data_IF_563884796599
#
_entry.id   IF_563884796599
#
_cell.length_a   1.000
_cell.length_b   1.000
_cell.length_c   1.000
_cell.angle_alpha   90.00
_cell.angle_beta   90.00
_cell.angle_gamma   90.00
#
_symmetry.space_group_name_H-M   'P 1'
#
loop_
_entity.id
_entity.type
_entity.pdbx_description
1 polymer ?
#
# COMPACT_ATOMS: atom_id res chain seq x y z
N UNK A 1 35.25 19.42 -48.77
CA UNK A 1 33.83 19.67 -48.58
C UNK A 1 33.21 18.64 -47.44
N UNK A 2 33.00 18.73 -46.48
CA UNK A 2 32.35 18.07 -45.44
C UNK A 2 30.98 18.51 -45.21
N UNK A 3 30.23 17.18 -45.78
CA UNK A 3 28.64 17.60 -45.52
C UNK A 3 28.67 17.31 -44.10
N UNK A 4 27.83 17.96 -43.31
CA UNK A 4 27.22 17.74 -41.59
C UNK A 4 26.14 17.42 -42.06
N UNK A 5 25.92 16.20 -41.94
CA UNK A 5 24.27 15.75 -41.96
C UNK A 5 23.64 15.83 -40.44
N UNK A 6 23.13 16.97 -40.61
CA UNK A 6 22.25 17.35 -38.92
C UNK A 6 20.40 15.77 -39.07
N UNK A 7 21.08 15.32 -38.19
CA UNK A 7 20.50 13.98 -37.48
C UNK A 7 18.98 15.03 -36.48
N UNK A 8 18.33 15.66 -37.29
CA UNK A 8 16.99 16.41 -36.20
C UNK A 8 16.42 15.38 -35.79
N UNK A 9 15.90 14.72 -33.90
CA UNK A 9 16.14 13.95 -33.77
C UNK A 9 14.36 14.42 -33.14
N UNK A 10 13.12 14.05 -34.20
CA UNK A 10 12.15 14.27 -33.17
C UNK A 10 11.83 13.70 -32.49
N UNK A 11 11.92 13.94 -30.87
CA UNK A 11 11.43 13.25 -29.89
C UNK A 11 9.74 13.41 -29.98
N UNK A 12 8.91 12.35 -30.79
CA UNK A 12 7.24 12.28 -30.17
C UNK A 12 7.72 12.16 -29.08
N UNK A 13 6.96 12.92 -28.67
CA UNK A 13 6.58 13.63 -27.30
C UNK A 13 4.99 12.90 -27.59
N UNK A 14 4.61 11.27 -27.61
CA UNK A 14 3.53 10.74 -27.16
C UNK A 14 2.65 10.94 -25.96
N UNK A 15 1.68 11.76 -26.07
CA UNK A 15 0.75 12.16 -24.83
C UNK A 15 -0.30 10.94 -25.40
N UNK A 16 0.12 9.83 -24.64
CA UNK A 16 -0.76 8.72 -25.00
C UNK A 16 -1.89 9.06 -23.72
N UNK A 17 -2.86 9.69 -24.16
CA UNK A 17 -4.19 9.54 -23.72
C UNK A 17 -4.37 7.70 -23.87
N UNK A 18 -3.87 7.24 -22.80
CA UNK A 18 -4.51 5.94 -22.39
C UNK A 18 -6.21 5.65 -23.07
N UNK A 19 -6.51 5.08 -24.46
CA UNK A 19 -7.96 4.95 -24.15
C UNK A 19 -8.10 3.46 -23.11
N UNK A 20 -9.30 4.13 -22.16
CA UNK A 20 -9.72 3.22 -21.10
C UNK A 20 -10.03 2.16 -21.91
N UNK A 21 -9.72 1.10 -21.93
CA UNK A 21 -10.00 -0.28 -21.86
C UNK A 21 -10.23 -0.87 -20.49
N UNK A 22 -11.36 -1.68 -20.88
CA UNK A 22 -11.60 -2.30 -20.58
C UNK A 22 -11.50 -3.41 -18.77
N UNK A 23 -10.10 -3.57 -19.32
CA UNK A 23 -9.42 -4.94 -19.28
C UNK A 23 -8.07 -4.24 -18.64
N UNK A 24 -7.76 -3.45 -18.35
CA UNK A 24 -6.01 -2.28 -17.90
C UNK A 24 -6.17 -3.53 -16.56
N UNK A 25 -4.89 -4.43 -16.83
CA UNK A 25 -4.26 -5.10 -15.93
C UNK A 25 -2.51 -5.16 -16.35
N UNK A 26 -1.91 -4.17 -15.51
CA UNK A 26 -0.08 -4.51 -15.88
C UNK A 26 0.14 -4.69 -14.85
N UNK A 27 1.00 -6.27 -15.16
CA UNK A 27 1.84 -6.51 -14.42
C UNK A 27 3.17 -6.24 -14.23
N UNK A 28 3.86 -6.10 -12.81
CA UNK A 28 5.59 -5.46 -13.09
C UNK A 28 6.25 -6.60 -11.88
N UNK A 29 7.57 -6.93 -12.28
CA UNK A 29 8.35 -7.60 -11.38
C UNK A 29 9.68 -6.87 -11.30
N UNK A 30 9.96 -5.76 -11.74
CA UNK A 30 11.07 -4.70 -11.24
C UNK A 30 10.67 -3.50 -11.33
N UNK A 31 11.90 -2.52 -11.50
CA UNK A 31 11.78 -0.86 -11.05
C UNK A 31 11.32 -0.66 -12.57
N UNK A 32 9.74 0.25 -11.94
CA UNK A 32 9.10 1.06 -13.13
C UNK A 32 8.81 2.62 -12.59
N UNK A 33 8.72 3.36 -13.22
CA UNK A 33 8.48 4.89 -13.41
C UNK A 33 6.59 4.76 -13.84
N UNK A 34 6.21 5.44 -13.43
CA UNK A 34 4.99 5.90 -13.53
C UNK A 34 4.22 6.75 -13.41
N UNK A 35 5.57 8.36 -13.27
CA UNK A 35 4.87 9.30 -12.99
C UNK A 35 4.18 9.80 -13.90
N UNK A 36 3.01 10.64 -13.57
CA UNK A 36 1.96 11.42 -14.67
C UNK A 36 1.53 10.31 -15.83
N UNK A 37 1.66 9.49 -15.26
CA UNK A 37 0.62 8.21 -16.28
C UNK A 37 -0.32 7.87 -14.86
N UNK A 38 -1.56 7.71 -15.68
CA UNK A 38 -3.23 7.71 -15.19
C UNK A 38 -3.58 6.41 -15.58
N UNK A 39 -4.26 5.54 -15.33
CA UNK A 39 -4.60 3.43 -15.53
C UNK A 39 -5.83 3.89 -14.67
N UNK A 40 -7.08 3.51 -15.56
CA UNK A 40 -8.26 3.90 -15.07
C UNK A 40 -9.25 2.41 -15.81
N UNK A 41 -9.45 1.50 -14.66
CA UNK A 41 -10.37 0.12 -15.39
C UNK A 41 -12.16 1.27 -16.17
N UNK A 42 -12.39 0.77 -16.96
CA UNK A 42 -13.70 1.33 -17.52
C UNK A 42 -14.85 0.19 -17.49
N UNK A 43 -14.50 -0.36 -16.02
CA UNK A 43 -15.82 -1.32 -16.09
C UNK A 43 -17.21 -0.56 -14.79
N UNK A 44 -18.36 -1.29 -15.26
CA UNK A 44 -19.26 -0.58 -14.63
C UNK A 44 -19.56 -1.48 -13.42
N UNK A 45 -19.89 -0.33 -12.25
CA UNK A 45 -19.98 -0.64 -11.01
C UNK A 45 -18.52 -0.58 -10.70
N UNK A 46 -17.30 -0.30 -11.37
CA UNK A 46 -15.70 -0.50 -10.30
C UNK A 46 -15.80 -0.13 -9.45
N UNK A 47 -14.78 -0.27 -7.84
CA UNK A 47 -15.33 0.51 -6.56
C UNK A 47 -16.35 0.08 -5.74
N UNK A 48 -17.22 -0.91 -6.11
CA UNK A 48 -18.86 -1.56 -5.47
C UNK A 48 -18.36 -2.66 -4.82
N UNK A 49 -18.21 -2.77 -3.38
CA UNK A 49 -17.76 -4.50 -3.32
C UNK A 49 -18.72 -5.38 -3.67
N UNK A 50 -20.11 -5.23 -4.13
CA UNK A 50 -20.91 -6.15 -4.31
C UNK A 50 -21.17 -6.52 -5.82
N UNK A 51 -19.59 -5.62 -6.30
CA UNK A 51 -19.38 -5.98 -8.00
C UNK A 51 -18.13 -6.95 -7.94
N UNK A 52 -17.18 -7.26 -6.57
CA UNK A 52 -16.20 -7.82 -6.20
C UNK A 52 -15.95 -8.92 -7.20
N UNK A 53 -15.23 -9.02 -8.13
CA UNK A 53 -15.45 -11.04 -8.85
C UNK A 53 -13.57 -11.10 -9.92
N UNK A 54 -14.20 -12.50 -9.25
CA UNK A 54 -12.60 -13.14 -9.95
C UNK A 54 -11.44 -12.94 -9.22
N UNK A 55 -10.25 -13.60 -9.56
CA UNK A 55 -8.94 -13.67 -8.71
C UNK A 55 -8.91 -12.22 -8.39
N UNK A 56 -8.02 -11.76 -7.68
CA UNK A 56 -7.19 -10.52 -7.09
C UNK A 56 -6.53 -10.04 -8.47
N UNK A 57 -5.53 -11.05 -8.77
CA UNK A 57 -4.13 -10.95 -9.62
C UNK A 57 -4.84 -10.40 -11.01
N UNK A 58 -6.39 -10.77 -11.68
CA UNK A 58 -7.48 -10.50 -12.55
C UNK A 58 -7.69 -9.61 -12.23
N UNK A 59 -8.27 -9.46 -11.41
CA UNK A 59 -9.02 -8.50 -10.99
C UNK A 59 -8.72 -6.47 -10.68
N UNK A 60 -7.44 -6.31 -10.29
CA UNK A 60 -6.68 -5.19 -9.76
C UNK A 60 -5.79 -4.87 -11.24
N UNK A 61 -5.69 -3.44 -10.81
CA UNK A 61 -5.15 -2.65 -12.04
C UNK A 61 -3.69 -2.47 -12.26
N UNK A 62 -2.66 -2.71 -10.73
CA UNK A 62 -1.57 -2.63 -10.80
C UNK A 62 -1.19 -4.18 -10.02
N UNK A 63 -0.75 -5.05 -10.59
CA UNK A 63 0.39 -5.99 -10.08
C UNK A 63 1.56 -6.18 -9.65
N UNK A 64 2.14 -6.51 -8.64
CA UNK A 64 3.59 -6.45 -7.94
C UNK A 64 3.73 -7.63 -7.89
N UNK A 65 4.41 -8.67 -8.47
CA UNK A 65 5.10 -10.03 -8.12
C UNK A 65 6.15 -10.23 -8.15
N UNK A 66 6.70 -10.74 -6.91
CA UNK A 66 8.15 -11.39 -7.02
C UNK A 66 9.61 -10.73 -7.36
N UNK A 67 9.14 -9.54 -7.44
CA UNK A 67 10.23 -8.41 -7.41
C UNK A 67 10.96 -8.24 -6.32
N UNK A 68 12.67 -8.08 -6.38
CA UNK A 68 13.54 -7.79 -5.75
C UNK A 68 13.69 -6.73 -5.74
N UNK A 69 14.34 -5.98 -4.85
CA UNK A 69 15.52 -4.86 -4.95
C UNK A 69 14.63 -3.75 -5.66
N UNK A 70 13.23 -3.81 -5.62
CA UNK A 70 12.67 -2.96 -6.86
C UNK A 70 11.78 -1.64 -6.60
N UNK A 71 11.65 -0.18 -7.05
CA UNK A 71 11.10 0.63 -6.86
C UNK A 71 9.68 1.24 -7.85
N UNK A 72 8.61 1.18 -7.48
CA UNK A 72 7.41 1.50 -8.23
C UNK A 72 7.31 3.27 -7.51
N UNK A 73 7.26 3.61 -8.86
CA UNK A 73 7.28 5.87 -8.56
C UNK A 73 6.15 5.92 -9.11
N UNK A 74 5.15 6.95 -8.47
CA UNK A 74 3.94 7.03 -9.15
C UNK A 74 3.06 7.02 -9.98
N UNK A 75 2.10 7.55 -10.84
CA UNK A 75 0.88 6.89 -11.31
C UNK A 75 -0.50 7.61 -10.75
N UNK A 76 -1.34 7.24 -11.21
CA UNK A 76 -2.67 7.07 -10.69
C UNK A 76 -3.82 5.97 -11.30
N UNK A 77 -4.42 5.33 -10.52
CA UNK A 77 -4.42 3.76 -10.72
C UNK A 77 -6.10 3.88 -9.73
N UNK A 78 -6.82 3.24 -10.67
CA UNK A 78 -8.37 3.96 -9.92
C UNK A 78 -9.51 2.83 -10.63
N UNK A 79 -10.60 2.20 -10.22
CA UNK A 79 -11.23 1.56 -10.48
C UNK A 79 -11.23 0.27 -10.54
N UNK A 80 -11.39 -0.89 -10.20
CA UNK A 80 -10.76 -1.89 -10.07
C UNK A 80 -12.29 -3.05 -9.49
N UNK A 81 -12.51 -4.09 -10.04
CA UNK A 81 -13.20 -5.05 -9.68
C UNK A 81 -12.48 -6.14 -8.20
N UNK A 82 -11.10 -5.66 -7.89
CA UNK A 82 -10.51 -6.54 -6.43
C UNK A 82 -9.92 -5.07 -6.17
N UNK A 83 -8.68 -5.26 -5.87
CA UNK A 83 -7.83 -4.41 -4.72
C UNK A 83 -7.25 -3.74 -6.62
N UNK A 84 -6.97 -2.29 -6.14
CA UNK A 84 -6.56 -1.53 -7.25
C UNK A 84 -5.27 -2.00 -7.46
N UNK A 85 -4.36 -1.81 -6.37
CA UNK A 85 -2.84 -1.84 -6.99
C UNK A 85 -2.82 -3.69 -5.68
N UNK A 86 -2.28 -4.73 -6.23
CA UNK A 86 -1.95 -5.69 -5.62
C UNK A 86 -0.44 -6.40 -5.95
N UNK A 87 0.07 -6.08 -4.17
CA UNK A 87 1.53 -6.58 -4.35
C UNK A 87 1.97 -7.84 -3.68
N UNK A 88 2.50 -8.78 -4.21
CA UNK A 88 2.94 -10.36 -3.09
C UNK A 88 4.23 -10.85 -3.36
N UNK A 89 4.76 -11.50 -2.37
CA UNK A 89 6.14 -12.20 -2.89
C UNK A 89 7.02 -11.37 -2.92
N UNK A 90 7.34 -9.93 -2.56
CA UNK A 90 8.59 -8.92 -2.57
C UNK A 90 9.46 -8.33 -1.60
N UNK A 91 10.56 -8.66 -2.27
CA UNK A 91 11.53 -8.08 -1.17
C UNK A 91 12.63 -6.96 -1.36
N UNK A 92 12.15 -5.96 -0.38
CA UNK A 92 12.79 -4.69 -0.40
C UNK A 92 12.25 -3.98 -1.51
N UNK A 93 10.91 -4.15 -1.49
CA UNK A 93 9.72 -3.56 -2.11
C UNK A 93 9.97 -1.68 -2.09
N UNK A 94 10.16 -0.75 -2.59
CA UNK A 94 9.69 0.80 -2.69
C UNK A 94 8.63 1.19 -3.56
N UNK A 95 7.30 1.05 -3.00
CA UNK A 95 6.53 2.41 -3.64
C UNK A 95 6.39 3.70 -3.22
N UNK A 96 6.47 3.91 -4.29
CA UNK A 96 6.09 5.68 -3.59
C UNK A 96 5.37 6.84 -4.93
N UNK A 97 5.28 7.88 -4.17
CA UNK A 97 4.32 8.99 -4.58
C UNK A 97 2.84 8.03 -6.02
N UNK A 98 2.23 6.98 -5.28
CA UNK A 98 1.26 6.32 -6.00
C UNK A 98 -0.35 6.93 -5.70
N UNK A 99 -1.43 6.77 -6.27
CA UNK A 99 -2.10 7.16 -5.68
C UNK A 99 -3.42 6.43 -6.15
N UNK A 100 -3.88 5.36 -5.49
CA UNK A 100 -5.20 4.13 -5.38
C UNK A 100 -5.92 4.51 -5.11
N UNK A 101 -7.27 4.21 -6.07
CA UNK A 101 -8.80 4.70 -5.57
C UNK A 101 -9.92 3.59 -6.35
N UNK A 102 -10.63 3.41 -5.67
CA UNK A 102 -11.65 3.04 -5.91
C UNK A 102 -12.10 1.44 -6.30
N UNK A 103 -10.82 0.60 -5.35
CA UNK A 103 -10.89 -0.73 -5.38
C UNK A 103 -12.72 -1.16 -4.96
N UNK A 104 -12.96 -2.51 -5.49
CA UNK A 104 -14.03 -3.11 -4.92
C UNK A 104 -14.13 -4.03 -3.68
N UNK A 105 -12.94 -4.10 -3.69
CA UNK A 105 -11.86 -4.62 -2.50
C UNK A 105 -11.07 -3.81 -1.58
N UNK A 106 -10.22 -3.86 -2.09
CA UNK A 106 -8.96 -2.60 -1.13
C UNK A 106 -8.60 -1.62 -2.16
N UNK A 107 -8.18 -0.41 -1.74
CA UNK A 107 -7.53 0.52 -2.37
C UNK A 107 -5.78 -0.01 -2.85
N UNK A 108 -5.15 -1.05 -1.45
CA UNK A 108 -3.87 -1.67 -2.00
C UNK A 108 -4.24 -2.71 -1.06
N UNK A 109 -3.99 -3.65 -1.72
CA UNK A 109 -3.14 -5.12 -0.68
C UNK A 109 -1.58 -5.62 -0.98
N UNK A 110 -1.39 -5.80 0.15
CA UNK A 110 0.27 -6.37 0.00
C UNK A 110 0.58 -7.90 1.28
N UNK A 111 0.95 -8.51 0.29
CA UNK A 111 0.98 -10.21 1.03
C UNK A 111 2.46 -10.60 0.69
N UNK A 112 3.16 -10.97 2.13
CA UNK A 112 4.34 -12.02 2.15
C UNK A 112 5.51 -11.09 1.40
N UNK A 113 5.72 -10.14 1.81
CA UNK A 113 6.49 -9.02 1.23
C UNK A 113 7.16 -8.30 2.59
N UNK A 114 8.07 -7.87 1.97
CA UNK A 114 9.08 -6.79 2.68
C UNK A 114 9.26 -5.66 1.71
N UNK A 115 8.39 -4.55 2.42
CA UNK A 115 8.41 -3.15 1.68
C UNK A 115 8.21 -1.89 2.32
N UNK A 116 8.39 -0.67 1.98
CA UNK A 116 8.39 0.48 2.36
C UNK A 116 7.56 1.35 1.19
N UNK A 117 6.10 1.95 1.89
CA UNK A 117 5.18 2.45 1.05
C UNK A 117 5.30 3.80 1.14
N UNK A 118 5.22 4.95 0.75
CA UNK A 118 5.47 6.42 1.41
C UNK A 118 5.25 7.57 -0.02
N UNK A 119 4.57 8.68 0.63
CA UNK A 119 4.60 9.33 -0.28
C UNK A 119 3.22 9.50 -1.05
N UNK A 120 2.23 8.35 -0.34
CA UNK A 120 1.10 7.74 -1.30
C UNK A 120 0.00 7.68 -1.08
N UNK A 121 -1.49 8.22 -1.95
CA UNK A 121 -2.39 8.16 -1.53
C UNK A 121 -3.20 6.73 -1.59
N UNK A 122 -4.26 6.65 -0.80
CA UNK A 122 -4.59 5.18 -0.99
C UNK A 122 -6.39 5.72 -0.28
N UNK A 123 -7.55 5.29 -1.34
CA UNK A 123 -8.61 6.56 -0.77
C UNK A 123 -9.93 5.63 -1.50
N UNK A 124 -11.31 5.99 -1.14
CA UNK A 124 -12.71 5.67 -1.77
C UNK A 124 -12.83 4.29 -1.66
N UNK A 125 -12.62 2.99 -0.83
CA UNK A 125 -13.21 2.04 -0.39
C UNK A 125 -14.27 2.11 0.49
N UNK A 126 -15.24 2.93 0.63
CA UNK A 126 -16.42 3.01 1.42
C UNK A 126 -16.90 2.16 2.74
N UNK A 127 -16.53 0.71 1.67
CA UNK A 127 -17.16 -0.79 2.14
C UNK A 127 -16.19 -1.43 2.44
N UNK A 128 -14.74 -1.20 2.76
CA UNK A 128 -14.16 -1.77 2.05
C UNK A 128 -12.37 -0.98 3.01
N UNK A 129 -11.08 -1.87 3.09
CA UNK A 129 -9.84 -1.29 3.33
C UNK A 129 -9.33 -0.13 2.55
N UNK A 130 -9.03 0.83 3.21
CA UNK A 130 -7.64 1.28 2.46
C UNK A 130 -6.23 0.88 1.81
N UNK A 131 -6.48 -0.11 3.08
CA UNK A 131 -4.49 -1.10 2.85
C UNK A 131 -5.54 -2.18 3.42
N UNK A 132 -4.70 -3.33 3.28
CA UNK A 132 -4.80 -4.51 3.97
C UNK A 132 -2.98 -4.73 3.35
N UNK A 133 -2.08 -5.61 4.50
CA UNK A 133 -1.47 -5.90 4.40
C UNK A 133 -1.09 -7.70 5.46
N UNK A 134 -0.71 -8.42 4.53
CA UNK A 134 -0.16 -9.92 5.33
C UNK A 134 0.72 -10.54 5.00
N UNK A 135 1.34 -10.74 6.43
CA UNK A 135 2.89 -11.55 6.64
C UNK A 135 3.81 -10.15 5.67
N UNK A 136 4.96 -10.11 6.68
CA UNK A 136 6.29 -9.29 6.36
C UNK A 136 6.34 -8.75 7.25
N UNK A 137 6.99 -7.53 6.67
CA UNK A 137 7.99 -6.13 7.58
C UNK A 137 7.09 -5.23 6.33
N UNK A 138 6.20 -4.06 6.73
CA UNK A 138 5.59 -3.50 6.15
C UNK A 138 5.68 -1.85 6.39
N UNK A 139 6.27 -1.15 6.17
CA UNK A 139 6.56 0.15 6.13
C UNK A 139 5.62 1.28 5.58
N UNK A 140 5.17 2.03 6.82
CA UNK A 140 4.33 3.40 5.94
C UNK A 140 4.47 4.40 6.30
N UNK A 141 5.40 5.32 5.53
CA UNK A 141 5.93 7.11 5.45
C UNK A 141 5.05 8.04 4.92
N UNK A 142 4.54 9.02 5.35
CA UNK A 142 4.17 10.17 4.90
C UNK A 142 2.95 10.02 3.72
N UNK A 143 1.75 8.76 4.05
CA UNK A 143 0.80 8.16 3.33
C UNK A 143 -0.40 9.31 3.67
N UNK A 144 -1.54 9.09 2.85
CA UNK A 144 -2.73 9.16 3.17
C UNK A 144 -4.00 8.06 2.64
N UNK A 145 -4.32 7.98 3.92
CA UNK A 145 -5.31 6.57 3.91
C UNK A 145 -6.78 7.90 3.94
N UNK A 146 -7.57 7.42 2.94
CA UNK A 146 -8.90 8.56 3.02
C UNK A 146 -10.09 7.64 2.91
N UNK A 147 -11.76 7.93 3.04
CA UNK A 147 -12.40 7.66 2.66
C UNK A 147 -12.92 5.80 3.02
N UNK A 148 -12.18 5.19 3.85
CA UNK A 148 -13.23 3.68 3.34
C UNK A 148 -13.06 3.13 4.64
N UNK A 149 -13.35 2.12 4.95
CA UNK A 149 -14.15 1.62 6.02
C UNK A 149 -13.42 1.55 7.93
N UNK A 150 -12.09 0.54 6.65
CA UNK A 150 -11.02 0.50 7.76
C UNK A 150 -9.67 1.48 7.00
N UNK A 151 -8.97 2.05 7.94
CA UNK A 151 -7.46 2.54 7.29
C UNK A 151 -6.73 1.54 6.73
N UNK A 152 -6.15 0.70 8.04
CA UNK A 152 -5.77 -0.51 7.56
C UNK A 152 -5.65 -2.06 8.78
N UNK A 153 -5.84 -2.84 7.52
CA UNK A 153 -6.14 -4.16 8.47
C UNK A 153 -4.96 -5.17 8.04
N UNK A 154 -4.23 -5.52 9.15
CA UNK A 154 -2.97 -6.20 9.54
C UNK A 154 -3.30 -7.60 9.71
N UNK A 155 -3.04 -8.40 8.77
CA UNK A 155 -3.04 -9.70 9.20
C UNK A 155 -1.71 -11.02 8.82
N UNK A 156 -1.47 -11.78 9.85
CA UNK A 156 -0.68 -13.02 10.12
C UNK A 156 -1.63 -14.14 9.75
N UNK A 157 -1.48 -14.80 8.59
CA UNK A 157 -1.74 -15.90 7.90
C UNK A 157 -1.26 -17.21 8.05
N UNK A 158 -0.16 -17.39 8.40
CA UNK A 158 0.61 -18.90 8.28
C UNK A 158 1.84 -18.79 9.34
N UNK A 159 2.26 -19.53 9.04
CA UNK A 159 3.68 -19.82 9.85
C UNK A 159 4.50 -18.97 9.66
N UNK A 160 4.67 -17.71 9.12
CA UNK A 160 5.59 -16.66 9.04
C UNK A 160 6.36 -16.35 10.85
N UNK A 161 7.30 -15.64 11.19
CA UNK A 161 7.95 -16.11 12.26
C UNK A 161 7.11 -14.65 12.92
N UNK A 162 6.67 -13.74 12.23
CA UNK A 162 6.28 -12.44 12.83
C UNK A 162 6.02 -11.92 11.40
N UNK A 163 4.34 -10.52 11.80
CA UNK A 163 4.10 -9.42 11.02
C UNK A 163 4.26 -8.48 11.67
N UNK A 164 5.09 -7.61 11.25
CA UNK A 164 5.74 -6.09 11.76
C UNK A 164 5.28 -4.59 10.65
N UNK A 165 4.24 -3.93 11.20
CA UNK A 165 4.04 -2.79 10.67
C UNK A 165 4.23 -1.84 10.98
N UNK A 166 4.99 -0.80 10.23
CA UNK A 166 5.37 0.54 10.93
C UNK A 166 4.59 1.74 10.14
N UNK A 167 4.36 2.42 10.60
CA UNK A 167 3.23 3.88 10.27
C UNK A 167 4.03 5.20 10.94
N UNK A 168 4.44 6.32 10.21
CA UNK A 168 5.22 7.34 10.47
C UNK A 168 4.59 7.81 9.57
N UNK A 169 4.16 9.16 10.28
CA UNK A 169 3.53 10.34 9.77
C UNK A 169 2.60 10.44 8.78
N UNK A 170 1.53 9.46 8.66
CA UNK A 170 0.51 9.16 7.92
C UNK A 170 -0.94 10.19 8.39
N UNK A 171 -1.43 10.02 7.66
CA UNK A 171 -2.91 10.72 7.54
C UNK A 171 -3.74 9.69 7.39
N UNK A 172 -4.78 9.49 8.71
CA UNK A 172 -6.38 8.98 8.31
C UNK A 172 -7.00 9.96 8.26
N UNK A 173 -8.07 9.96 7.17
CA UNK A 173 -9.08 11.24 7.19
C UNK A 173 -10.55 10.04 6.62
N UNK A 174 -11.02 10.36 7.30
CA UNK A 174 -12.95 10.41 7.28
C UNK A 174 -12.70 8.43 7.05
N UNK A 175 -12.14 8.01 8.26
CA UNK A 175 -12.43 5.99 8.26
C UNK A 175 -13.17 6.20 8.87
N UNK A 176 -13.87 5.07 8.12
CA UNK A 176 -15.70 4.51 9.29
C UNK A 176 -15.39 3.81 10.25
N UNK A 177 -15.07 2.85 10.37
CA UNK A 177 -14.47 2.12 11.59
C UNK A 177 -12.98 2.26 12.13
N UNK A 178 -11.79 1.76 12.26
CA UNK A 178 -10.66 1.55 12.76
C UNK A 178 -9.57 1.84 11.68
N UNK A 179 -8.56 2.77 12.28
CA UNK A 179 -7.36 3.29 11.42
C UNK A 179 -6.79 2.17 11.24
N UNK A 180 -6.49 0.81 12.42
CA UNK A 180 -5.70 -0.67 12.46
C UNK A 180 -6.61 -0.93 12.74
N UNK A 181 -6.71 -2.15 12.20
CA UNK A 181 -6.87 -3.85 12.68
C UNK A 181 -5.59 -5.07 12.84
N UNK A 182 -5.81 -5.97 13.64
CA UNK A 182 -4.42 -6.36 13.08
C UNK A 182 -5.19 -8.32 14.02
N UNK A 183 -5.12 -8.92 12.79
CA UNK A 183 -5.49 -10.24 12.80
C UNK A 183 -4.19 -11.08 12.86
N UNK A 184 -4.67 -12.13 13.85
CA UNK A 184 -3.67 -12.91 14.04
C UNK A 184 -4.44 -14.37 13.39
N UNK A 185 -5.10 -15.26 12.04
CA UNK A 185 -5.66 -16.45 11.87
C UNK A 185 -5.38 -17.62 12.97
N UNK A 186 -4.08 -17.69 12.74
CA UNK A 186 -3.34 -18.87 13.56
C UNK A 186 -3.65 -19.01 15.49
N UNK A 187 -3.63 -17.43 15.81
CA UNK A 187 -3.54 -17.14 17.24
C UNK A 187 -4.66 -16.19 17.42
N UNK A 188 -6.12 -16.66 17.34
CA UNK A 188 -6.98 -15.59 18.15
C UNK A 188 -7.16 -14.22 19.00
N UNK A 189 -5.41 -14.52 19.45
CA UNK A 189 -4.90 -13.16 19.73
C UNK A 189 -3.91 -11.82 19.52
N UNK A 190 -4.15 -12.62 18.09
CA UNK A 190 -3.33 -11.61 17.47
C UNK A 190 -1.82 -11.23 18.29
N UNK A 191 -1.05 -12.24 18.60
CA UNK A 191 -0.19 -12.39 19.76
C UNK A 191 1.00 -12.16 18.67
N UNK A 192 1.32 -12.25 17.03
CA UNK A 192 2.54 -12.02 16.49
C UNK A 192 2.54 -11.09 15.71
N UNK A 193 1.73 -9.94 15.77
CA UNK A 193 1.28 -8.83 14.63
C UNK A 193 1.77 -7.16 15.84
N UNK A 194 3.26 -7.04 15.27
CA UNK A 194 3.55 -5.99 16.02
C UNK A 194 3.25 -4.41 15.17
N UNK A 195 2.83 -3.75 15.65
CA UNK A 195 2.68 -2.08 15.46
C UNK A 195 3.17 -1.25 15.61
N UNK A 196 3.82 -0.66 15.34
CA UNK A 196 5.08 0.47 15.57
C UNK A 196 4.54 1.35 14.77
N UNK A 197 4.30 2.73 15.82
CA UNK A 197 3.62 3.96 15.53
C UNK A 197 4.41 5.64 16.06
N UNK A 198 4.59 6.59 15.04
CA UNK A 198 4.87 8.01 15.19
C UNK A 198 4.26 9.06 14.45
N UNK A 199 4.09 9.83 14.77
CA UNK A 199 3.26 11.26 13.98
C UNK A 199 2.42 10.92 13.50
N UNK A 200 1.33 9.95 13.68
CA UNK A 200 0.71 9.82 12.96
C UNK A 200 -0.82 10.74 13.09
N UNK A 201 -1.72 11.09 12.43
CA UNK A 201 -2.62 12.20 12.98
C UNK A 201 -3.95 11.33 11.92
N UNK A 202 -5.04 11.53 12.70
CA UNK A 202 -6.40 11.55 13.18
C UNK A 202 -7.30 12.21 12.48
N UNK A 203 -8.00 12.95 11.06
CA UNK A 203 -9.01 13.25 11.22
C UNK A 203 -10.42 13.01 10.72
N UNK A 204 -11.05 13.28 11.47
CA UNK A 204 -12.65 13.06 11.26
C UNK A 204 -13.13 13.83 10.62
N UNK A 205 -14.07 13.59 9.40
CA UNK A 205 -14.84 13.92 8.19
C UNK A 205 -16.39 13.77 8.05
N UNK A 206 -17.07 14.64 8.33
CA UNK A 206 -18.33 13.95 8.17
C UNK A 206 -18.97 13.45 9.12
N UNK A 207 -20.48 13.39 9.41
CA UNK A 207 -21.62 12.42 10.31
C UNK A 207 -21.27 11.01 10.53
N UNK A 208 -21.50 10.70 9.33
CA UNK A 208 -21.16 9.43 9.52
C UNK A 208 -20.53 7.87 9.96
N UNK A 209 -19.36 8.80 10.59
CA UNK A 209 -18.53 7.85 11.07
C UNK A 209 -19.05 7.14 12.51
N UNK A 210 -19.43 6.12 12.73
CA UNK A 210 -20.49 5.69 13.82
C UNK A 210 -19.37 5.22 15.20
N UNK A 211 -18.55 4.77 14.79
CA UNK A 211 -17.73 4.60 16.41
C UNK A 211 -16.34 4.40 15.42
N UNK A 212 -15.27 5.53 15.45
CA UNK A 212 -14.07 5.59 15.07
C UNK A 212 -12.80 5.15 16.39
N UNK A 213 -12.64 3.57 16.01
CA UNK A 213 -11.76 2.93 16.94
C UNK A 213 -10.50 3.02 16.41
N UNK A 214 -9.41 3.70 17.24
CA UNK A 214 -7.72 3.21 16.97
C UNK A 214 -7.47 2.27 16.45
N UNK A 215 -7.24 1.33 17.35
CA UNK A 215 -6.94 -0.06 17.31
C UNK A 215 -7.80 -0.59 17.57
N UNK A 216 -8.26 -1.71 16.64
CA UNK A 216 -8.79 -2.60 17.13
C UNK A 216 -7.79 -4.22 17.01
N UNK A 217 -7.99 -4.76 18.03
CA UNK A 217 -6.89 -5.97 18.09
C UNK A 217 -5.20 -5.77 18.72
N UNK A 218 -5.08 -5.12 18.17
CA UNK A 218 -4.02 -4.35 17.84
C UNK A 218 -3.04 -4.19 19.14
N UNK A 219 -2.91 -5.47 19.70
CA UNK A 219 -2.03 -5.36 21.43
C UNK A 219 -1.28 -5.46 21.42
N UNK A 220 -0.35 -5.37 20.42
CA UNK A 220 1.56 -5.15 20.42
C UNK A 220 1.65 -3.85 19.98
N UNK A 221 1.84 -2.90 20.36
CA UNK A 221 2.09 -1.61 19.71
C UNK A 221 3.59 -0.75 20.65
N UNK A 222 4.32 -0.48 19.54
CA UNK A 222 5.64 0.19 19.63
C UNK A 222 5.74 1.46 19.58
N UNK A 223 6.52 2.12 20.49
CA UNK A 223 6.87 3.61 19.89
C UNK A 223 7.75 3.78 18.51
N UNK A 224 8.26 4.40 17.73
CA UNK A 224 9.35 4.29 17.01
C UNK A 224 10.55 5.19 17.63
N UNK A 225 11.55 4.53 17.68
CA UNK A 225 12.48 4.96 18.11
C UNK A 225 13.18 6.18 16.98
N UNK A 226 13.77 7.07 17.05
CA UNK A 226 14.79 8.03 16.90
C UNK A 226 15.72 7.50 15.44
N UNK A 227 16.47 6.23 16.05
CA UNK A 227 17.01 4.93 15.08
C UNK A 227 16.39 4.88 14.03
N UNK A 228 14.84 3.87 14.77
CA UNK A 228 14.22 3.07 13.75
C UNK A 228 13.40 4.29 12.81
N UNK A 229 13.00 5.90 13.06
CA UNK A 229 12.90 6.49 12.03
C UNK A 229 14.02 7.34 11.37
N UNK A 230 15.31 7.22 11.84
CA UNK A 230 16.43 7.34 10.69
C UNK A 230 16.54 6.03 9.65
N UNK A 231 16.20 5.03 10.13
CA UNK A 231 16.68 3.68 9.06
C UNK A 231 15.32 3.55 8.43
N UNK A 232 13.87 4.54 8.29
CA UNK A 232 12.99 4.11 7.75
C UNK A 232 13.32 5.29 6.68
N UNK A 233 13.94 6.77 7.11
CA UNK A 233 13.85 7.89 5.97
C UNK A 233 15.07 7.73 5.17
N UNK A 234 16.17 6.73 5.41
CA UNK A 234 17.05 6.54 4.56
C UNK A 234 16.51 5.22 3.75
N UNK A 235 14.92 4.64 3.81
CA UNK A 235 14.83 3.32 3.38
C UNK A 235 15.96 1.98 3.36
N UNK A 236 16.60 1.67 4.42
CA UNK A 236 17.21 1.21 4.73
C UNK A 236 16.94 -0.19 5.42
N UNK A 237 16.29 -1.19 4.49
CA UNK A 237 15.67 -2.56 4.89
C UNK A 237 16.42 -3.26 6.27
N UNK A 238 17.62 -3.49 6.29
CA UNK A 238 18.35 -4.23 6.30
C UNK A 238 18.71 -3.33 8.25
N UNK A 239 18.38 -2.11 8.47
CA UNK A 239 18.75 -1.75 9.24
C UNK A 239 16.99 -1.47 10.25
N UNK A 240 16.37 -1.47 9.71
CA UNK A 240 14.85 -1.28 9.74
C UNK A 240 14.44 -2.29 10.69
N UNK A 241 15.06 -4.29 9.87
CA UNK A 241 14.65 -5.11 10.41
C UNK A 241 15.04 -5.22 11.60
N UNK A 242 16.42 -4.76 11.44
CA UNK A 242 17.60 -5.48 13.22
C UNK A 242 16.61 -5.26 14.34
N UNK A 243 16.27 -3.52 14.08
CA UNK A 243 16.17 -2.25 15.05
C UNK A 243 14.59 -2.90 15.27
N UNK A 244 13.22 -3.49 14.50
CA UNK A 244 12.35 -4.07 14.85
C UNK A 244 12.42 -5.06 15.46
N UNK A 245 13.28 -6.33 15.37
CA UNK A 245 13.52 -7.86 15.79
C UNK A 245 14.30 -7.20 17.63
N UNK A 246 14.82 -6.15 17.41
CA UNK A 246 15.33 -5.95 19.27
C UNK A 246 14.73 -5.76 20.16
N UNK A 247 13.65 -4.30 18.95
CA UNK A 247 12.11 -4.10 20.02
C UNK A 247 11.71 -4.76 20.52
N UNK A 248 11.26 -6.17 19.73
CA UNK A 248 10.29 -7.19 19.84
C UNK A 248 10.73 -8.13 21.24
N UNK A 249 12.24 -8.03 20.80
CA UNK A 249 12.94 -9.14 21.90
C UNK A 249 12.84 -8.19 23.40
N UNK A 250 13.61 -7.21 23.45
CA UNK A 250 13.23 -6.43 24.18
C UNK A 250 11.86 -6.13 25.18
N UNK A 251 11.27 -6.03 24.99
CA UNK A 251 9.70 -5.95 25.36
C UNK A 251 8.57 -6.98 25.23
N UNK A 252 9.20 -8.69 25.13
CA UNK A 252 8.37 -9.89 25.34
C UNK A 252 9.04 -10.38 26.34
#
# INVERSE_FOLDING_TARGET
>A
MLKIALITIYLLFISSIVKSDSKINITVKESTDFTGKEFKRNEEGCGLQKNQKGNRDKGSVLNIFNSKNSTIKGGTFECSLQNVIYAKWNLNLIISSVNASKGSDNAFEIRNSNAIIKDSKFSFSPQNKCVEGENGLLVFYNNILENCEQGFDIEKTDSSEFTAVIFLKNEFISIGHDAFNCHDRNDKKANKVYLFLKDNKFKKKGKDFRKFGKYSNCKKRFKISSELENAVLNSDFDRIEILVRETIKNKS
#
